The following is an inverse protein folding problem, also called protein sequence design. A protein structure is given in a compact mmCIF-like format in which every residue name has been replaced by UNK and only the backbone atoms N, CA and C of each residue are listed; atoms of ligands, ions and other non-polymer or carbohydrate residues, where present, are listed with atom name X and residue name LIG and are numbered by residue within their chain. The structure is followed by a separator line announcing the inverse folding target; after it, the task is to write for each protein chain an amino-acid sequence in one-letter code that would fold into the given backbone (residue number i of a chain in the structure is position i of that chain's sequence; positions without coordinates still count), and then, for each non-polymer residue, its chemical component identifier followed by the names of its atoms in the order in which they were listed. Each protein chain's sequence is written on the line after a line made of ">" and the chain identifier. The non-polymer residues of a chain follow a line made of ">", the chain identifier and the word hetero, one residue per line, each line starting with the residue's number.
data_IF_833351537218
#
_entry.id   IF_833351537218
#
_cell.length_a   1.000
_cell.length_b   1.000
_cell.length_c   1.000
_cell.angle_alpha   90.00
_cell.angle_beta   90.00
_cell.angle_gamma   90.00
#
_symmetry.space_group_name_H-M   'P 1'
#
loop_
_entity.id
_entity.type
_entity.pdbx_description
1 polymer ?
#
# COMPACT_ATOMS: atom_id res chain seq x y z
N UNK A 1 6.99 15.78 -5.35
CA UNK A 1 8.29 14.61 -5.58
C UNK A 1 8.25 13.40 -5.74
N UNK A 2 8.33 13.18 -7.15
CA UNK A 2 8.14 11.68 -6.58
C UNK A 2 9.68 10.70 -6.94
N UNK A 3 9.72 9.65 -5.71
CA UNK A 3 10.92 8.98 -5.82
C UNK A 3 11.29 7.49 -6.12
N UNK A 4 11.01 6.65 -6.95
CA UNK A 4 10.61 5.32 -7.11
C UNK A 4 12.10 4.36 -6.60
N UNK A 5 12.10 4.16 -5.08
CA UNK A 5 13.00 3.25 -5.31
C UNK A 5 13.04 1.57 -5.34
N UNK A 6 14.01 1.51 -6.02
CA UNK A 6 13.79 -0.56 -6.32
C UNK A 6 14.55 -1.13 -5.37
N UNK A 7 13.61 -2.39 -5.01
CA UNK A 7 14.35 -3.47 -4.41
C UNK A 7 14.10 -3.40 -2.86
N UNK A 8 13.15 -2.76 -2.55
CA UNK A 8 12.37 -2.46 -1.38
C UNK A 8 12.68 -3.98 -0.48
N UNK A 9 12.05 -5.06 -1.26
CA UNK A 9 12.23 -6.50 -0.97
C UNK A 9 13.41 -7.06 -2.15
N UNK A 10 14.39 -7.84 -1.40
CA UNK A 10 15.07 -8.81 -2.19
C UNK A 10 14.03 -9.78 -2.73
N UNK A 11 14.99 -10.56 -3.68
CA UNK A 11 13.72 -11.33 -4.50
C UNK A 11 13.19 -12.55 -3.72
N UNK A 12 14.22 -13.03 -2.87
CA UNK A 12 13.41 -14.21 -1.50
C UNK A 12 12.56 -13.27 -0.62
N UNK A 13 12.78 -12.20 -0.07
CA UNK A 13 11.67 -11.80 0.88
C UNK A 13 10.50 -11.64 -0.29
N UNK A 14 10.35 -10.89 -1.18
CA UNK A 14 9.49 -10.89 -2.25
C UNK A 14 8.37 -11.90 -2.47
N UNK A 15 9.12 -13.10 -2.62
CA UNK A 15 8.63 -14.33 -2.42
C UNK A 15 8.02 -14.57 -1.29
N UNK A 16 8.58 -14.24 -0.38
CA UNK A 16 8.53 -14.83 1.04
C UNK A 16 6.68 -13.59 1.16
N UNK A 17 6.65 -12.82 0.58
CA UNK A 17 5.62 -11.82 1.05
C UNK A 17 4.46 -11.83 0.26
N UNK A 18 4.70 -12.50 -1.27
CA UNK A 18 3.29 -12.93 -1.97
C UNK A 18 2.84 -14.54 -1.61
N UNK A 19 3.91 -15.38 -0.97
CA UNK A 19 3.23 -16.81 -0.18
C UNK A 19 2.39 -16.32 1.15
N UNK A 20 2.78 -15.23 1.91
CA UNK A 20 1.75 -14.93 3.18
C UNK A 20 0.62 -13.90 2.39
N UNK A 21 0.38 -13.74 1.02
CA UNK A 21 -0.64 -12.53 0.69
C UNK A 21 -1.72 -13.71 -0.02
N UNK A 22 -1.40 -14.81 -0.33
CA UNK A 22 -1.90 -15.68 -0.88
C UNK A 22 -2.82 -16.62 -0.01
N UNK A 23 -2.24 -16.80 1.13
CA UNK A 23 -3.19 -16.74 2.26
C UNK A 23 -4.28 -15.92 2.98
N UNK A 24 -4.35 -14.58 2.53
CA UNK A 24 -5.06 -13.35 3.00
C UNK A 24 -6.45 -14.02 2.65
N UNK A 25 -7.50 -13.63 3.27
CA UNK A 25 -9.03 -13.41 3.12
C UNK A 25 -8.83 -11.88 1.95
N UNK A 26 -10.08 -11.45 1.51
CA UNK A 26 -10.47 -10.55 0.61
C UNK A 26 -11.55 -9.67 0.49
N UNK A 27 -11.70 -8.26 0.77
CA UNK A 27 -13.43 -7.90 0.78
C UNK A 27 -13.19 -6.50 -0.31
N UNK A 28 -14.20 -5.55 -0.24
CA UNK A 28 -14.58 -4.90 -1.42
C UNK A 28 -13.45 -3.72 -0.87
N UNK A 29 -12.46 -2.93 -1.53
CA UNK A 29 -11.82 -2.14 -1.15
C UNK A 29 -12.39 -0.81 -0.74
N UNK A 30 -13.84 -0.48 -1.55
CA UNK A 30 -14.70 1.24 -1.28
C UNK A 30 -15.05 0.86 0.05
N UNK A 31 -15.31 -0.33 1.04
CA UNK A 31 -15.64 -0.41 2.50
C UNK A 31 -14.25 0.77 3.28
N UNK A 32 -13.32 0.82 2.76
CA UNK A 32 -12.07 1.25 3.51
C UNK A 32 -11.88 3.09 2.63
N UNK A 33 -12.53 2.89 1.77
CA UNK A 33 -12.08 4.79 1.11
C UNK A 33 -13.10 5.69 2.03
N UNK A 34 -12.73 7.14 2.15
CA UNK A 34 -13.80 8.28 2.11
C UNK A 34 -14.82 8.36 1.07
N UNK A 35 -15.21 8.99 1.63
CA UNK A 35 -16.64 9.32 0.74
C UNK A 35 -16.70 9.48 -0.89
N UNK A 36 -15.49 10.30 -1.05
CA UNK A 36 -15.21 10.68 -2.24
C UNK A 36 -14.69 9.61 -3.51
N UNK A 37 -13.46 8.86 -2.39
CA UNK A 37 -12.86 8.09 -2.84
C UNK A 37 -13.36 6.89 -3.33
N UNK A 38 -14.62 6.58 -2.36
CA UNK A 38 -15.08 5.50 -2.88
C UNK A 38 -16.11 4.99 -3.82
N UNK A 39 -16.06 6.21 -4.48
CA UNK A 39 -17.42 6.24 -5.85
C UNK A 39 -16.05 5.52 -6.85
N UNK A 40 -15.11 5.77 -7.01
CA UNK A 40 -13.94 5.70 -8.03
C UNK A 40 -12.82 4.39 -7.68
N UNK A 41 -13.35 3.76 -6.62
CA UNK A 41 -12.25 2.61 -6.04
C UNK A 41 -12.99 1.50 -6.35
N UNK A 42 -12.77 0.47 -7.43
CA UNK A 42 -12.93 -1.12 -7.89
C UNK A 42 -11.60 -1.69 -7.53
N UNK A 43 -11.10 -2.14 -6.33
CA UNK A 43 -10.36 -3.16 -5.76
C UNK A 43 -11.05 -3.80 -4.75
N UNK A 44 -10.04 -4.96 -4.71
CA UNK A 44 -10.30 -5.51 -2.90
C UNK A 44 -9.13 -5.31 -2.34
N UNK A 45 -9.12 -5.51 -1.11
CA UNK A 45 -8.90 -5.53 0.49
C UNK A 45 -8.11 -6.42 1.02
N UNK A 46 -7.28 -6.32 1.31
CA UNK A 46 -7.06 -7.63 2.19
C UNK A 46 -7.41 -7.58 3.35
N UNK A 47 -7.80 -8.35 4.36
CA UNK A 47 -7.97 -8.44 5.94
C UNK A 47 -6.62 -8.63 6.65
N UNK A 48 -6.22 -7.79 6.88
CA UNK A 48 -4.76 -8.05 7.68
C UNK A 48 -5.40 -7.83 9.53
N UNK A 49 -6.24 -8.11 9.68
CA UNK A 49 -6.26 -8.23 11.19
C UNK A 49 -6.55 -10.16 11.64
N UNK A 50 -6.43 -10.50 10.48
CA UNK A 50 -6.37 -12.29 11.13
C UNK A 50 -4.71 -12.50 11.35
N UNK A 51 -4.27 -13.55 11.94
CA UNK A 51 -3.24 -13.81 11.99
C UNK A 51 -2.04 -14.18 11.03
N UNK A 52 -2.55 -14.34 9.80
CA UNK A 52 -1.74 -14.13 8.96
C UNK A 52 -1.71 -12.89 8.15
N UNK A 53 -2.32 -12.11 8.31
CA UNK A 53 -2.93 -10.47 7.99
C UNK A 53 -1.41 -9.55 9.02
N UNK A 54 -2.11 -9.82 9.97
CA UNK A 54 -0.90 -9.59 11.05
C UNK A 54 0.70 -9.80 11.24
N UNK A 55 0.44 -11.31 10.49
CA UNK A 55 2.14 -12.00 9.95
C UNK A 55 2.86 -11.02 9.20
N UNK A 56 2.36 -10.60 7.84
CA UNK A 56 2.41 -10.21 6.39
C UNK A 56 2.89 -8.58 6.72
N UNK A 57 2.26 -7.88 7.80
CA UNK A 57 1.76 -6.52 7.83
C UNK A 57 3.26 -6.18 8.86
N UNK A 58 3.81 -7.24 10.19
CA UNK A 58 4.95 -6.95 10.49
C UNK A 58 5.90 -7.29 9.81
N UNK A 59 6.09 -8.30 8.73
CA UNK A 59 7.30 -8.29 7.26
C UNK A 59 7.05 -6.99 6.95
N UNK A 60 6.63 -6.85 6.68
CA UNK A 60 6.21 -5.47 5.30
C UNK A 60 7.17 -4.23 6.39
N UNK A 61 6.16 -3.82 7.42
CA UNK A 61 6.70 -2.68 8.37
C UNK A 61 8.18 -2.97 8.59
N UNK A 62 8.44 -3.95 9.07
CA UNK A 62 10.40 -4.29 8.78
C UNK A 62 11.06 -3.69 8.27
N UNK A 63 10.45 -4.34 6.52
CA UNK A 63 11.51 -4.22 5.59
C UNK A 63 11.25 -2.85 5.44
N UNK A 64 10.19 -1.69 5.62
CA UNK A 64 10.11 -0.67 5.12
C UNK A 64 10.64 0.35 6.14
N UNK A 65 10.56 -0.22 7.22
CA UNK A 65 11.61 0.86 8.60
C UNK A 65 13.08 0.51 8.45
N UNK A 66 13.83 -0.67 7.98
CA UNK A 66 15.11 -1.09 7.93
C UNK A 66 15.92 -0.38 7.09
N UNK A 67 14.43 -0.23 5.56
CA UNK A 67 15.40 0.64 4.51
C UNK A 67 16.19 1.59 4.36
N UNK A 68 17.84 1.39 3.93
CA UNK A 68 18.11 2.62 3.81
C UNK A 68 17.81 3.68 3.44
N UNK A 69 17.72 3.86 2.29
CA UNK A 69 16.95 4.75 1.43
C UNK A 69 15.77 5.24 1.57
N UNK A 70 14.67 4.80 1.93
CA UNK A 70 13.46 5.43 2.90
C UNK A 70 13.78 6.09 4.20
N UNK A 71 14.47 5.51 4.81
CA UNK A 71 15.01 6.21 6.40
C UNK A 71 16.02 7.50 5.87
N UNK A 72 16.48 7.76 4.52
CA UNK A 72 17.38 8.77 4.27
C UNK A 72 16.79 9.61 3.67
N UNK A 73 15.50 9.08 2.65
CA UNK A 73 14.74 10.29 2.06
C UNK A 73 13.67 10.45 2.69
N UNK A 74 13.00 9.54 3.40
CA UNK A 74 11.31 10.29 3.74
C UNK A 74 11.38 10.71 5.41
N UNK A 75 12.64 9.99 5.97
CA UNK A 75 12.66 10.56 7.70
C UNK A 75 11.57 10.27 8.28
N UNK A 76 10.36 8.70 8.12
CA UNK A 76 9.44 8.83 8.70
C UNK A 76 9.48 8.82 10.34
N UNK A 77 8.89 9.75 10.44
CA UNK A 77 8.43 9.55 12.22
C UNK A 77 7.89 8.70 12.69
N UNK A 78 6.62 7.90 12.06
CA UNK A 78 4.98 7.51 12.32
C UNK A 78 4.85 6.66 10.80
N UNK A 79 4.54 5.58 10.66
CA UNK A 79 3.54 5.01 9.53
C UNK A 79 2.18 4.89 9.88
N UNK A 80 1.84 5.15 9.39
CA UNK A 80 -0.16 4.45 9.42
C UNK A 80 -0.16 2.99 8.84
N UNK A 81 -1.44 2.61 9.59
CA UNK A 81 -1.40 1.35 8.93
C UNK A 81 -1.09 1.12 7.61
N UNK A 82 -0.67 -0.21 6.88
CA UNK A 82 -0.70 -0.50 5.58
C UNK A 82 -1.77 -0.93 5.51
N UNK A 83 -2.22 -0.65 4.09
CA UNK A 83 -3.47 -1.56 3.48
C UNK A 83 -3.25 -2.08 2.36
N UNK A 84 -3.41 -3.34 2.26
CA UNK A 84 -2.91 -4.29 1.02
C UNK A 84 -3.98 -4.22 -0.08
N UNK A 85 -3.96 -4.10 -0.97
CA UNK A 85 -4.97 -3.89 -2.14
C UNK A 85 -4.92 -4.58 -3.58
N UNK A 86 -5.62 -4.95 -3.72
CA UNK A 86 -5.58 -6.23 -5.32
C UNK A 86 -6.50 -5.22 -6.45
N UNK A 87 -6.03 -5.61 -7.38
CA UNK A 87 -6.90 -4.77 -8.41
C UNK A 87 -6.99 -5.85 -9.71
N UNK A 88 -8.15 -6.63 -10.04
CA UNK A 88 -8.28 -7.53 -11.08
C UNK A 88 -9.01 -6.47 -11.97
N UNK A 89 -8.98 -7.42 -13.36
CA UNK A 89 -9.31 -7.28 -14.63
C UNK A 89 -10.70 -6.52 -14.33
N UNK A 90 -10.93 -4.84 -14.87
CA UNK A 90 -12.04 -4.71 -14.92
C UNK A 90 -12.03 -3.66 -13.58
N UNK A 91 -11.03 -3.48 -12.66
CA UNK A 91 -11.00 -2.57 -11.51
C UNK A 91 -10.13 -2.02 -11.50
N UNK A 92 -9.99 -0.59 -10.68
CA UNK A 92 -9.22 0.10 -10.42
C UNK A 92 -9.31 1.04 -9.32
N UNK A 93 -8.14 2.46 -9.41
CA UNK A 93 -8.80 3.13 -8.43
C UNK A 93 -8.18 4.83 -8.98
N UNK A 94 -9.42 4.94 -9.23
CA UNK A 94 -9.85 6.77 -10.27
C UNK A 94 -9.11 7.45 -9.55
N UNK A 95 -8.76 8.64 -10.01
CA UNK A 95 -8.19 9.87 -9.30
C UNK A 95 -8.96 10.56 -8.24
N UNK A 96 -7.80 10.59 -7.38
CA UNK A 96 -8.21 11.22 -6.42
C UNK A 96 -7.18 11.63 -5.22
N UNK A 97 -7.68 12.31 -4.07
CA UNK A 97 -6.49 13.08 -3.62
C UNK A 97 -6.37 12.24 -1.86
N UNK A 98 -5.32 11.73 -1.64
CA UNK A 98 -4.65 11.10 -0.26
C UNK A 98 -5.61 11.99 0.94
N UNK A 99 -5.97 11.15 1.87
CA UNK A 99 -6.03 11.74 2.78
C UNK A 99 -5.03 12.52 3.29
N UNK A 100 -5.18 13.67 4.12
CA UNK A 100 -3.73 14.59 4.92
C UNK A 100 -3.99 13.83 6.42
N UNK A 101 -4.93 12.90 7.14
CA UNK A 101 -4.91 12.42 7.90
C UNK A 101 -5.80 11.18 8.13
N UNK A 102 -4.69 10.37 8.86
CA UNK A 102 -5.27 9.03 9.33
C UNK A 102 -5.10 8.36 10.71
N UNK A 103 -6.19 7.64 11.13
CA UNK A 103 -6.88 7.62 12.23
C UNK A 103 -5.43 6.61 13.08
N UNK A 104 -5.18 6.74 14.37
CA UNK A 104 -3.81 5.93 14.39
C UNK A 104 -4.33 5.71 16.37
N UNK A 105 -5.22 4.38 16.19
CA UNK A 105 -5.32 4.35 17.49
C UNK A 105 -6.61 5.41 18.23
N UNK A 106 -6.83 6.18 19.14
CA UNK A 106 -7.42 6.76 20.02
C UNK A 106 -6.43 8.52 18.96
N UNK A 107 -6.13 8.66 18.28
CA UNK A 107 -5.22 9.82 17.82
C UNK A 107 -5.00 9.62 16.47
N UNK A 108 -5.24 10.68 15.60
CA UNK A 108 -4.50 11.23 14.37
C UNK A 108 -3.28 11.29 13.87
N UNK A 109 -2.20 10.84 13.24
CA UNK A 109 -1.48 11.60 11.88
C UNK A 109 -1.41 12.02 10.80
N UNK A 110 -1.07 13.16 10.73
CA UNK A 110 -0.72 13.84 9.67
C UNK A 110 0.27 13.01 8.63
N UNK A 111 -0.41 12.81 6.99
CA UNK A 111 0.27 12.49 6.17
C UNK A 111 1.18 13.35 5.16
N UNK A 112 2.02 13.41 5.63
CA UNK A 112 3.06 14.23 4.63
C UNK A 112 3.43 13.79 3.17
N UNK A 113 3.66 12.30 3.53
CA UNK A 113 4.46 11.21 2.49
C UNK A 113 3.19 10.28 2.41
N UNK A 114 3.12 9.82 1.32
CA UNK A 114 2.23 8.39 1.02
C UNK A 114 3.48 7.48 -0.24
N UNK A 115 3.27 6.52 0.24
CA UNK A 115 3.91 5.28 -1.11
C UNK A 115 3.35 3.70 -1.28
N UNK A 116 3.64 3.60 -2.61
CA UNK A 116 3.03 2.26 -2.46
C UNK A 116 4.11 1.59 -2.74
N UNK A 117 3.81 0.02 -2.51
CA UNK A 117 5.00 -1.03 -2.14
C UNK A 117 4.38 -2.36 -3.39
N UNK A 118 4.88 -2.20 -4.61
CA UNK A 118 4.34 -3.12 -5.70
C UNK A 118 4.75 -4.48 -5.00
N UNK A 119 3.98 -5.38 -4.96
CA UNK A 119 4.21 -6.87 -4.68
C UNK A 119 4.09 -8.05 -5.78
N UNK A 120 3.62 -7.42 -7.06
CA UNK A 120 3.62 -8.23 -8.61
C UNK A 120 4.55 -7.49 -9.35
N UNK A 121 5.04 -8.29 -10.12
CA UNK A 121 6.09 -8.04 -11.05
C UNK A 121 5.64 -7.37 -11.84
N UNK A 122 6.13 -6.28 -12.56
CA UNK A 122 5.37 -5.51 -14.05
C UNK A 122 5.24 -6.42 -14.84
N UNK A 123 5.62 -7.35 -15.11
CA UNK A 123 5.15 -8.39 -16.56
C UNK A 123 4.16 -9.26 -16.08
N UNK A 124 4.13 -9.49 -14.88
CA UNK A 124 2.40 -10.38 -14.29
C UNK A 124 1.26 -9.63 -14.88
N UNK A 125 1.02 -8.43 -15.47
CA UNK A 125 0.00 -7.64 -15.24
C UNK A 125 0.11 -6.76 -16.53
N UNK A 126 -1.05 -6.40 -17.44
CA UNK A 126 -0.93 -5.22 -18.07
C UNK A 126 -2.07 -4.35 -17.55
N UNK A 127 -1.62 -3.16 -17.98
CA UNK A 127 -2.58 -1.51 -17.11
C UNK A 127 -1.94 -1.61 -15.59
N UNK A 128 -3.22 -1.05 -14.73
CA UNK A 128 -2.61 -0.88 -13.26
C UNK A 128 -1.52 -0.05 -13.07
N UNK A 129 -1.07 0.72 -13.80
CA UNK A 129 -0.60 2.12 -13.85
C UNK A 129 -0.80 2.84 -12.28
N UNK A 130 0.32 3.36 -11.62
CA UNK A 130 -0.11 4.39 -10.84
C UNK A 130 0.61 5.43 -11.59
N UNK A 131 -0.81 6.55 -11.80
CA UNK A 131 -0.84 7.70 -12.23
C UNK A 131 -0.59 9.09 -11.43
N UNK A 132 0.56 9.74 -11.37
CA UNK A 132 0.09 10.89 -10.54
C UNK A 132 0.44 12.54 -11.46
N UNK A 133 -0.40 13.19 -10.97
CA UNK A 133 -0.91 14.55 -11.38
C UNK A 133 -0.34 15.10 -10.54
N UNK A 134 0.37 16.23 -10.89
CA UNK A 134 1.16 17.44 -10.44
C UNK A 134 0.56 18.47 -11.28
N UNK A 135 0.14 19.42 -10.67
CA UNK A 135 -0.11 20.87 -10.38
C UNK A 135 1.09 21.73 -10.98
N UNK A 136 0.84 21.47 -11.77
CA UNK A 136 1.80 22.22 -12.76
C UNK A 136 3.37 22.91 -12.67
#
# INVERSE_FOLDING_TARGET
>A
MLLPIANVLDPAKLTEAQEMVALLSWRDGAETAGKTAREVKRNLQADLSTRSGAKLKTFLNTALQQHPTIKAAAQPRQFSKLLLSKTETGGGYGLHVDNSYMPTGNTEIRTDLSFTLFLSPPDAYEGGELEIQHAG
#
